data_IF_984535120721
#
_entry.id   IF_984535120721
#
_cell.length_a   1.000
_cell.length_b   1.000
_cell.length_c   1.000
_cell.angle_alpha   90.00
_cell.angle_beta   90.00
_cell.angle_gamma   90.00
#
_symmetry.space_group_name_H-M   'P 1'
#
loop_
_entity.id
_entity.type
_entity.pdbx_description
1 polymer ?
#
# COMPACT_ATOMS: atom_id res chain seq x y z
N UNK A 1 3.68 21.11 -8.89
CA UNK A 1 2.98 19.90 -8.18
C UNK A 1 3.62 18.13 -9.21
N UNK A 2 3.30 18.14 -10.97
CA UNK A 2 3.44 17.28 -11.01
C UNK A 2 4.83 16.52 -11.20
N UNK A 3 5.68 17.40 -10.99
CA UNK A 3 7.28 16.11 -10.87
C UNK A 3 7.31 15.78 -9.56
N UNK A 4 6.61 16.20 -8.18
CA UNK A 4 6.77 15.65 -7.04
C UNK A 4 5.40 14.16 -7.28
N UNK A 5 4.94 14.58 -7.85
CA UNK A 5 3.60 13.12 -8.01
C UNK A 5 4.26 11.96 -8.78
N UNK A 6 5.12 12.54 -9.51
CA UNK A 6 5.54 11.72 -10.78
C UNK A 6 7.00 10.81 -9.88
N UNK A 7 7.39 11.47 -8.71
CA UNK A 7 8.96 11.32 -8.81
C UNK A 7 8.47 10.42 -7.62
N UNK A 8 7.48 10.54 -6.60
CA UNK A 8 7.02 9.43 -5.71
C UNK A 8 6.42 8.18 -6.44
N UNK A 9 5.64 8.34 -7.24
CA UNK A 9 5.41 7.14 -8.39
C UNK A 9 6.50 6.07 -8.50
N UNK A 10 8.01 6.71 -8.77
CA UNK A 10 8.89 6.02 -9.25
C UNK A 10 9.50 5.59 -7.87
N UNK A 11 9.67 6.32 -6.92
CA UNK A 11 10.29 5.56 -5.93
C UNK A 11 9.84 4.21 -5.17
N UNK A 12 8.44 4.62 -5.30
CA UNK A 12 7.58 3.76 -4.30
C UNK A 12 6.88 2.37 -5.06
N UNK A 13 7.35 2.41 -6.73
CA UNK A 13 7.42 1.56 -7.76
C UNK A 13 8.91 0.32 -7.20
N UNK A 14 9.89 1.11 -6.93
CA UNK A 14 11.19 0.36 -6.71
C UNK A 14 11.04 -0.29 -5.17
N UNK A 15 10.17 0.22 -4.15
CA UNK A 15 10.19 0.36 -3.01
C UNK A 15 9.32 -0.93 -3.16
N UNK A 16 8.41 -1.02 -4.03
CA UNK A 16 7.13 -1.92 -3.98
C UNK A 16 7.55 -3.40 -4.22
N UNK A 17 8.83 -2.85 -5.79
CA UNK A 17 9.42 -4.08 -6.40
C UNK A 17 10.53 -5.35 -5.32
N UNK A 18 11.08 -4.36 -4.61
CA UNK A 18 11.87 -5.08 -4.09
C UNK A 18 10.90 -5.50 -2.60
N UNK A 19 9.86 -4.65 -2.24
CA UNK A 19 9.02 -5.18 -1.36
C UNK A 19 8.50 -6.40 -1.25
N UNK A 20 7.84 -6.55 -2.20
CA UNK A 20 6.93 -7.65 -3.26
C UNK A 20 7.50 -8.94 -3.00
N UNK A 21 8.51 -8.73 -3.47
CA UNK A 21 9.65 -10.17 -3.40
C UNK A 21 9.78 -10.70 -2.17
N UNK A 22 10.32 -9.89 -1.11
CA UNK A 22 10.63 -9.96 0.21
C UNK A 22 9.19 -10.56 0.75
N UNK A 23 7.77 -9.79 0.40
CA UNK A 23 6.48 -10.33 0.86
C UNK A 23 6.16 -11.63 0.69
N UNK A 24 6.63 -11.44 -0.72
CA UNK A 24 5.83 -13.01 -1.81
C UNK A 24 6.80 -14.23 -1.08
N UNK A 25 7.84 -13.77 -0.67
CA UNK A 25 8.75 -14.96 -0.38
C UNK A 25 8.59 -15.51 0.86
N UNK A 26 8.21 -14.51 1.98
CA UNK A 26 7.81 -15.07 3.30
C UNK A 26 6.37 -15.35 3.62
N UNK A 27 5.63 -15.39 2.63
CA UNK A 27 3.90 -15.72 2.61
C UNK A 27 3.91 -16.96 1.65
N UNK A 28 5.07 -17.59 0.94
CA UNK A 28 4.81 -18.67 0.70
C UNK A 28 5.73 -19.48 0.89
N UNK A 29 7.01 -19.04 1.13
CA UNK A 29 8.60 -19.96 1.13
C UNK A 29 9.07 -19.86 2.29
N UNK A 30 8.65 -19.75 3.12
CA UNK A 30 9.64 -19.79 4.66
C UNK A 30 9.36 -20.80 5.84
N UNK A 31 8.55 -21.58 4.93
CA UNK A 31 8.00 -23.37 5.85
C UNK A 31 6.18 -23.29 6.03
N UNK A 32 6.00 -24.39 6.66
CA UNK A 32 4.41 -24.77 6.90
C UNK A 32 3.76 -23.81 8.19
N UNK A 33 2.44 -23.52 7.85
CA UNK A 33 2.11 -22.45 8.86
C UNK A 33 2.40 -21.14 9.13
N UNK A 34 3.29 -20.62 7.73
CA UNK A 34 4.01 -19.31 8.31
C UNK A 34 3.10 -18.06 8.00
N UNK A 35 1.78 -18.41 7.86
CA UNK A 35 0.65 -17.85 7.91
C UNK A 35 -0.16 -17.91 9.10
N UNK A 36 -0.07 -18.80 10.09
CA UNK A 36 -0.62 -18.74 11.54
C UNK A 36 -0.63 -17.91 12.34
N UNK A 37 -1.73 -17.31 12.80
CA UNK A 37 -1.93 -16.35 13.90
C UNK A 37 -0.83 -16.40 15.24
N UNK A 38 -0.02 -17.28 15.36
CA UNK A 38 1.25 -16.95 16.05
C UNK A 38 2.23 -16.38 15.04
N UNK A 39 2.66 -17.19 14.37
CA UNK A 39 4.22 -16.79 13.31
C UNK A 39 3.42 -15.41 12.92
N UNK A 40 2.41 -14.86 12.80
CA UNK A 40 2.09 -13.36 12.23
C UNK A 40 2.40 -12.37 13.45
N UNK A 41 1.93 -12.99 14.39
CA UNK A 41 1.97 -11.97 15.96
C UNK A 41 3.53 -11.85 16.21
N UNK A 42 4.36 -13.16 16.31
CA UNK A 42 5.75 -12.83 16.30
C UNK A 42 6.43 -11.99 15.22
N UNK A 43 5.85 -12.16 14.09
CA UNK A 43 6.88 -11.45 13.08
C UNK A 43 5.99 -10.03 13.18
N UNK A 44 4.68 -9.59 13.77
CA UNK A 44 4.27 -8.03 14.01
C UNK A 44 4.94 -7.85 15.31
N UNK A 45 5.70 -8.70 16.15
CA UNK A 45 6.50 -8.10 17.33
C UNK A 45 7.59 -7.42 17.26
N UNK A 46 8.22 -8.04 15.85
CA UNK A 46 9.79 -7.68 15.41
C UNK A 46 9.18 -6.09 15.25
N UNK A 47 10.50 -4.78 15.44
CA UNK A 47 10.45 -3.58 15.19
C UNK A 47 10.72 -3.68 13.34
N UNK A 48 12.17 -4.29 13.30
CA UNK A 48 12.22 -4.42 11.72
C UNK A 48 10.83 -4.71 10.77
N UNK A 49 9.91 -6.04 10.89
CA UNK A 49 9.08 -6.17 10.13
C UNK A 49 7.70 -4.98 10.40
N UNK A 50 7.80 -4.56 11.57
CA UNK A 50 6.53 -2.95 11.84
C UNK A 50 7.27 -2.33 10.94
N UNK A 51 8.57 -1.90 10.96
CA UNK A 51 9.15 -0.79 10.32
C UNK A 51 8.47 -1.10 8.06
N UNK A 52 9.32 -2.60 7.98
CA UNK A 52 8.99 -2.79 6.87
C UNK A 52 7.62 -2.71 6.18
N UNK A 53 6.83 -3.83 6.73
CA UNK A 53 5.35 -3.39 6.66
C UNK A 53 4.58 -1.96 6.64
N UNK A 54 5.23 -1.16 7.38
CA UNK A 54 4.63 0.52 7.46
C UNK A 54 4.95 1.07 6.13
N UNK A 55 6.31 1.08 5.61
CA UNK A 55 6.73 1.28 3.77
C UNK A 55 6.52 0.83 3.21
N UNK A 56 6.02 -0.78 3.12
CA UNK A 56 5.38 -1.31 2.38
C UNK A 56 3.86 -1.04 2.27
N UNK A 57 3.00 -0.98 2.83
CA UNK A 57 1.83 -0.24 3.10
C UNK A 57 1.44 1.63 2.56
N UNK A 58 2.47 2.13 3.23
CA UNK A 58 2.52 3.70 2.49
C UNK A 58 2.61 4.14 1.19
N UNK A 59 3.85 2.83 0.93
CA UNK A 59 4.11 3.08 -0.39
C UNK A 59 3.21 2.49 -1.56
N UNK A 60 2.40 1.22 -1.02
CA UNK A 60 1.28 0.91 -1.89
C UNK A 60 0.08 1.21 -1.87
N UNK A 61 -0.09 2.28 -1.09
CA UNK A 61 -1.28 3.16 -0.94
C UNK A 61 -1.40 4.44 -1.80
N UNK A 62 0.15 4.83 -1.84
CA UNK A 62 0.19 5.96 -2.90
C UNK A 62 0.57 5.56 -3.86
N UNK A 63 1.49 4.80 -4.19
CA UNK A 63 1.55 4.21 -5.98
C UNK A 63 0.38 3.55 -6.73
N UNK A 64 -0.46 2.71 -6.07
CA UNK A 64 -1.61 2.41 -5.83
C UNK A 64 -3.04 3.69 -6.81
N UNK A 65 -3.17 4.36 -5.54
CA UNK A 65 -4.02 5.13 -5.69
C UNK A 65 -3.94 6.67 -6.45
N UNK A 66 -2.34 7.14 -6.79
CA UNK A 66 -2.25 8.02 -7.61
C UNK A 66 -2.12 7.64 -8.67
N UNK A 67 -1.56 6.50 -9.10
CA UNK A 67 -1.53 5.60 -10.46
C UNK A 67 -3.71 5.54 -10.75
N UNK A 68 -4.12 4.91 -10.25
CA UNK A 68 -5.59 4.97 -10.39
C UNK A 68 -6.65 6.33 -10.70
N UNK A 69 -5.56 7.11 -9.93
CA UNK A 69 -6.23 8.73 -10.25
C UNK A 69 -5.68 9.01 -11.73
N UNK A 70 -4.76 9.00 -12.20
CA UNK A 70 -4.30 9.26 -13.45
C UNK A 70 -5.09 8.80 -14.52
N UNK A 71 -4.96 7.31 -13.79
CA UNK A 71 -6.56 6.86 -15.33
C UNK A 71 -7.77 7.30 -15.08
N UNK A 72 -8.25 7.47 -13.86
CA UNK A 72 -9.40 8.20 -13.77
C UNK A 72 -9.64 9.24 -14.50
N UNK A 73 -8.75 10.59 -13.99
CA UNK A 73 -8.88 11.78 -14.77
C UNK A 73 -8.40 11.86 -16.24
N UNK A 74 -8.11 10.89 -17.29
CA UNK A 74 -7.84 10.60 -18.05
C UNK A 74 -8.77 10.01 -18.84
N UNK A 75 -9.30 8.68 -18.10
CA UNK A 75 -10.96 8.24 -19.11
C UNK A 75 -12.17 8.70 -18.58
N UNK A 76 -12.26 9.35 -17.30
CA UNK A 76 -13.48 10.07 -16.98
C UNK A 76 -13.82 11.91 -17.35
N UNK A 77 -14.50 12.04 -18.36
CA UNK A 77 -14.58 13.62 -18.78
C UNK A 77 -15.73 14.15 -17.97
N UNK A 78 -16.65 13.49 -17.64
CA UNK A 78 -18.27 13.97 -16.97
C UNK A 78 -17.60 14.59 -15.19
N UNK A 79 -17.05 15.76 -14.87
CA UNK A 79 -16.83 16.12 -13.90
C UNK A 79 -17.63 15.94 -12.57
N UNK A 80 -18.66 15.39 -12.53
CA UNK A 80 -19.89 14.87 -11.05
C UNK A 80 -19.19 13.38 -10.88
N UNK A 81 -19.31 12.50 -12.18
CA UNK A 81 -18.63 11.56 -11.91
C UNK A 81 -17.24 11.04 -11.27
N UNK A 82 -16.57 12.11 -12.07
CA UNK A 82 -14.89 12.45 -11.32
C UNK A 82 -14.99 12.66 -10.07
N UNK A 83 -16.08 13.59 -9.86
CA UNK A 83 -15.71 14.13 -8.08
C UNK A 83 -16.10 13.17 -7.42
N UNK A 84 -16.70 11.92 -8.04
CA UNK A 84 -17.58 10.67 -6.74
C UNK A 84 -16.16 9.78 -6.97
N UNK A 85 -15.35 9.60 -8.06
CA UNK A 85 -14.45 8.65 -7.89
C UNK A 85 -13.25 9.26 -7.27
N UNK A 86 -13.30 10.55 -6.87
CA UNK A 86 -12.17 10.83 -6.01
C UNK A 86 -12.23 10.54 -4.73
N UNK A 87 -13.75 11.22 -4.43
CA UNK A 87 -14.19 10.68 -2.96
C UNK A 87 -13.87 9.25 -2.61
N UNK A 88 -14.46 8.40 -3.43
CA UNK A 88 -14.11 7.19 -3.06
C UNK A 88 -12.43 6.74 -2.93
N UNK A 89 -12.02 7.30 -3.45
CA UNK A 89 -10.44 6.43 -3.89
C UNK A 89 -10.10 7.32 -2.36
N UNK A 90 -10.63 8.89 -2.05
CA UNK A 90 -9.72 9.29 -0.67
C UNK A 90 -10.32 8.31 0.54
N UNK A 91 -11.87 8.01 0.64
CA UNK A 91 -12.40 7.45 1.81
C UNK A 91 -11.59 6.01 1.52
N UNK A 92 -11.21 5.33 0.19
CA UNK A 92 -10.65 4.09 0.71
C UNK A 92 -8.74 4.22 1.23
N UNK A 93 -8.53 5.39 0.71
CA UNK A 93 -6.95 5.21 1.22
C UNK A 93 -6.95 5.37 2.85
N UNK A 94 -7.93 6.14 3.02
CA UNK A 94 -8.15 6.53 4.51
C UNK A 94 -8.22 5.59 5.56
N UNK A 95 -9.32 5.06 4.84
CA UNK A 95 -9.31 3.50 5.49
C UNK A 95 -8.43 2.40 5.55
N UNK A 96 -8.09 2.41 4.82
CA UNK A 96 -6.52 1.20 4.72
C UNK A 96 -5.38 1.48 5.50
N UNK A 97 -5.12 3.01 5.12
CA UNK A 97 -3.72 3.59 5.96
C UNK A 97 -4.47 3.53 7.40
N UNK A 98 -5.32 3.98 7.80
CA UNK A 98 -5.70 3.68 9.30
C UNK A 98 -5.74 2.22 10.40
N UNK A 99 -6.42 1.37 9.15
CA UNK A 99 -6.77 0.42 9.54
C UNK A 99 -5.08 -0.63 9.60
N UNK A 100 -4.23 -0.58 8.75
CA UNK A 100 -2.95 -1.11 8.42
C UNK A 100 -2.44 -0.49 9.62
N UNK A 101 -2.32 0.90 9.72
CA UNK A 101 -1.09 1.38 10.96
C UNK A 101 -1.39 1.00 12.26
N UNK A 102 -3.14 0.79 12.28
CA UNK A 102 -3.63 0.10 14.07
C UNK A 102 -3.37 -1.13 13.78
N UNK A 103 -3.51 -2.12 13.07
CA UNK A 103 -2.51 -3.70 12.92
C UNK A 103 -1.34 -3.60 13.35
N UNK A 104 -0.89 -2.82 12.07
CA UNK A 104 0.89 -2.94 12.65
C UNK A 104 1.24 -2.65 13.94
N UNK A 105 1.03 -1.72 14.35
CA UNK A 105 1.27 -0.90 15.89
C UNK A 105 0.32 -1.75 16.97
N UNK A 106 -0.62 -2.30 17.09
CA UNK A 106 -1.11 -2.87 18.14
C UNK A 106 -0.17 -4.33 18.22
#
# INVERSE_FOLDING_TARGET
MALITWLFQRITGVVLFLGLLIHFFVMHYTGEHQLSYEVVKERLGSPLWKTFDLAFLVSVLYHGFNGLWGIVTEYTKRGVFRRLLYTVILVSVSLLLVTGIKIILL
#
